data_IF_354702198445
#
_entry.id   IF_354702198445
#
_cell.length_a   1.000
_cell.length_b   1.000
_cell.length_c   1.000
_cell.angle_alpha   90.00
_cell.angle_beta   90.00
_cell.angle_gamma   90.00
#
_symmetry.space_group_name_H-M   'P 1'
#
loop_
_entity.id
_entity.type
_entity.pdbx_description
1 polymer ?
#
# COMPACT_ATOMS: atom_id res chain seq x y z
N UNK A 1 13.79 -9.02 -17.39
CA UNK A 1 12.99 -9.97 -16.75
C UNK A 1 13.44 -10.92 -15.84
N UNK A 2 14.36 -11.76 -15.90
CA UNK A 2 15.52 -12.46 -15.16
C UNK A 2 15.63 -11.99 -13.20
N UNK A 3 16.01 -10.68 -13.43
CA UNK A 3 16.30 -10.56 -12.84
C UNK A 3 15.28 -9.76 -11.36
N UNK A 4 14.08 -9.18 -12.50
CA UNK A 4 12.99 -8.89 -11.41
C UNK A 4 12.24 -10.33 -10.90
N UNK A 5 12.39 -11.34 -11.86
CA UNK A 5 11.60 -12.79 -11.53
C UNK A 5 12.54 -13.23 -10.10
N UNK A 6 14.05 -12.45 -10.11
CA UNK A 6 14.77 -13.13 -8.88
C UNK A 6 14.39 -12.96 -7.45
N UNK A 7 14.00 -11.18 -7.89
CA UNK A 7 13.61 -10.10 -6.34
C UNK A 7 12.27 -10.68 -6.29
N UNK A 8 11.63 -10.97 -7.22
CA UNK A 8 9.98 -11.28 -6.86
C UNK A 8 9.66 -12.54 -5.99
N UNK A 9 10.49 -13.57 -6.21
CA UNK A 9 10.77 -15.03 -6.07
C UNK A 9 11.19 -14.58 -4.25
N UNK A 10 12.41 -13.79 -3.70
CA UNK A 10 12.86 -13.50 -2.45
C UNK A 10 11.94 -12.79 -2.14
N UNK A 11 11.99 -11.71 -2.58
CA UNK A 11 10.26 -10.74 -1.96
C UNK A 11 9.56 -11.82 -1.01
N UNK A 12 8.90 -13.08 -1.95
CA UNK A 12 7.89 -13.71 -1.59
C UNK A 12 8.37 -14.73 -0.70
N UNK A 13 9.70 -14.93 -0.29
CA UNK A 13 10.04 -16.00 0.58
C UNK A 13 10.52 -15.24 2.22
N UNK A 14 10.40 -13.98 2.14
CA UNK A 14 11.05 -12.88 3.22
C UNK A 14 9.54 -12.25 3.77
N UNK A 15 8.22 -12.72 2.97
CA UNK A 15 6.93 -12.27 3.18
C UNK A 15 6.19 -13.72 3.65
N UNK A 16 6.75 -14.75 2.80
CA UNK A 16 6.37 -16.08 4.05
C UNK A 16 6.68 -16.18 5.26
N UNK A 17 8.22 -15.76 5.49
CA UNK A 17 9.13 -15.63 7.14
C UNK A 17 8.08 -14.87 7.43
N UNK A 18 7.67 -13.47 7.39
CA UNK A 18 7.16 -12.29 7.61
C UNK A 18 5.79 -13.05 8.46
N UNK A 19 5.33 -13.86 8.08
CA UNK A 19 3.81 -14.46 8.20
C UNK A 19 4.04 -15.74 9.15
N UNK A 20 4.99 -16.07 9.29
CA UNK A 20 5.43 -17.33 10.81
C UNK A 20 5.97 -16.12 11.85
N UNK A 21 6.74 -15.00 11.62
CA UNK A 21 7.63 -14.09 12.44
C UNK A 21 6.43 -13.53 13.20
N UNK A 22 5.07 -12.77 12.36
CA UNK A 22 4.44 -11.62 12.63
C UNK A 22 3.30 -12.39 13.96
N UNK A 23 3.39 -12.44 15.10
CA UNK A 23 2.39 -12.30 16.12
C UNK A 23 0.99 -11.76 15.97
N UNK A 24 0.49 -11.70 14.57
CA UNK A 24 -0.33 -10.99 13.80
C UNK A 24 -1.87 -10.89 15.25
N UNK A 25 -2.23 -11.89 15.81
CA UNK A 25 -2.72 -12.00 16.90
C UNK A 25 -3.07 -11.16 18.04
N UNK A 26 -1.55 -10.73 18.16
CA UNK A 26 -0.97 -10.12 19.31
C UNK A 26 -1.27 -8.49 19.07
N UNK A 27 -1.12 -8.28 18.26
CA UNK A 27 -0.93 -6.45 16.94
C UNK A 27 -2.77 -6.71 17.17
N UNK A 28 -3.46 -7.45 16.71
CA UNK A 28 -4.88 -7.74 16.51
C UNK A 28 -5.43 -7.68 17.21
N UNK A 29 -5.34 -8.43 18.95
CA UNK A 29 -6.17 -8.20 19.68
C UNK A 29 -5.54 -6.98 20.81
N UNK A 30 -5.06 -6.35 20.37
CA UNK A 30 -4.40 -5.02 21.23
C UNK A 30 -4.65 -3.55 20.52
N UNK A 31 -4.57 -4.04 19.25
CA UNK A 31 -5.49 -2.92 18.39
C UNK A 31 -7.26 -2.77 18.65
N UNK A 32 -7.63 -3.74 18.76
CA UNK A 32 -8.95 -4.15 18.42
C UNK A 32 -9.54 -3.55 20.00
N UNK A 33 -8.23 -4.18 21.17
CA UNK A 33 -8.87 -3.53 22.34
C UNK A 33 -8.84 -2.13 22.56
N UNK A 34 -7.54 -1.44 22.26
CA UNK A 34 -7.72 -0.20 22.46
C UNK A 34 -8.58 0.75 21.13
N UNK A 35 -8.79 -0.29 20.24
CA UNK A 35 -10.14 0.80 19.11
C UNK A 35 -11.46 0.46 19.78
N UNK A 36 -11.98 -0.79 20.34
CA UNK A 36 -12.94 -0.47 21.54
C UNK A 36 -13.21 0.23 22.62
N UNK A 37 -11.90 0.22 23.26
CA UNK A 37 -12.09 1.49 24.26
C UNK A 37 -12.09 3.22 23.62
N UNK A 38 -11.49 3.31 22.54
CA UNK A 38 -11.70 4.78 21.94
C UNK A 38 -13.41 4.88 21.49
N UNK A 39 -13.81 3.43 20.79
CA UNK A 39 -15.21 3.53 20.42
C UNK A 39 -16.35 3.79 21.82
N UNK A 40 -16.46 3.26 22.47
CA UNK A 40 -16.75 3.37 23.77
C UNK A 40 -16.72 5.24 23.99
N UNK A 41 -16.24 5.47 24.22
CA UNK A 41 -15.57 7.04 24.24
C UNK A 41 -16.15 8.11 23.19
N UNK A 42 -16.44 7.77 22.11
CA UNK A 42 -16.66 8.19 20.81
C UNK A 42 -18.59 8.06 21.13
N UNK A 43 -19.25 7.23 21.42
CA UNK A 43 -20.37 7.19 21.01
C UNK A 43 -21.05 8.22 21.77
N UNK A 44 -20.94 9.18 22.13
CA UNK A 44 -21.23 10.35 23.20
C UNK A 44 -21.17 11.69 21.64
N UNK A 45 -21.06 10.80 20.69
CA UNK A 45 -20.87 12.20 19.85
C UNK A 45 -21.22 11.88 18.49
N UNK A 46 -22.48 12.10 18.09
CA UNK A 46 -22.77 11.82 16.25
C UNK A 46 -22.17 12.58 15.61
N UNK A 47 -21.03 11.46 14.53
CA UNK A 47 -20.37 12.93 13.77
C UNK A 47 -21.60 12.87 12.85
N UNK A 48 -20.92 14.33 11.93
CA UNK A 48 -21.62 14.64 10.97
C UNK A 48 -21.47 13.72 10.11
N UNK A 49 -23.04 13.58 8.97
CA UNK A 49 -23.23 12.67 8.26
C UNK A 49 -21.80 13.40 6.67
N UNK A 50 -20.88 13.16 7.04
CA UNK A 50 -19.74 13.86 5.46
C UNK A 50 -20.14 12.88 4.24
N UNK A 51 -20.54 13.17 3.00
CA UNK A 51 -20.85 12.47 2.37
C UNK A 51 -19.87 11.15 1.74
N UNK A 52 -20.17 10.45 1.26
CA UNK A 52 -18.48 9.46 1.18
C UNK A 52 -17.97 10.11 0.11
N UNK A 53 -18.24 10.30 -1.36
CA UNK A 53 -17.40 10.77 -2.13
C UNK A 53 -16.49 12.11 -1.43
N UNK A 54 -16.90 12.71 -0.79
CA UNK A 54 -16.19 13.97 -0.21
C UNK A 54 -15.29 12.98 1.04
N UNK A 55 -15.21 12.76 1.50
CA UNK A 55 -14.30 11.79 2.57
C UNK A 55 -13.42 11.11 1.00
N UNK A 56 -14.04 10.69 0.57
CA UNK A 56 -12.69 10.12 -0.84
C UNK A 56 -11.87 10.90 -1.13
N UNK A 57 -12.36 11.99 -1.45
CA UNK A 57 -12.00 13.02 -2.40
C UNK A 57 -10.76 13.88 -1.62
N UNK A 58 -11.28 14.01 0.05
CA UNK A 58 -10.56 14.36 0.92
C UNK A 58 -9.07 13.27 0.91
N UNK A 59 -9.27 12.02 1.43
CA UNK A 59 -8.43 11.43 1.50
C UNK A 59 -7.47 11.58 0.25
N UNK A 60 -8.06 11.37 -1.21
CA UNK A 60 -6.97 11.78 -2.53
C UNK A 60 -5.88 12.35 -2.35
N UNK A 61 -6.70 13.98 -1.73
CA UNK A 61 -6.14 14.84 -2.12
C UNK A 61 -4.71 15.40 -0.97
N UNK A 62 -5.45 14.62 0.15
CA UNK A 62 -4.32 14.37 1.97
C UNK A 62 -3.47 13.31 1.22
N UNK A 63 -3.79 12.50 0.25
CA UNK A 63 -2.74 11.37 0.45
C UNK A 63 -1.52 11.88 -0.94
N UNK A 64 -2.20 12.76 -1.87
CA UNK A 64 -1.67 13.29 -3.30
C UNK A 64 -0.89 14.34 -2.43
N UNK A 65 -1.06 15.45 -1.70
CA UNK A 65 -0.13 16.10 -0.88
C UNK A 65 1.28 15.44 -0.10
N UNK A 66 0.80 14.72 1.18
CA UNK A 66 1.83 13.41 1.09
C UNK A 66 2.86 13.77 0.48
N UNK A 67 2.34 12.39 -0.54
CA UNK A 67 3.32 11.59 -2.08
C UNK A 67 4.01 12.72 -2.24
N UNK A 68 3.65 14.21 -2.52
CA UNK A 68 4.67 15.35 -3.25
C UNK A 68 5.25 15.88 -2.45
N UNK A 69 4.49 15.75 -0.83
CA UNK A 69 5.30 16.54 0.01
C UNK A 69 6.75 15.72 0.68
N UNK A 70 6.41 14.61 0.29
CA UNK A 70 7.51 13.61 0.23
C UNK A 70 8.79 13.43 -0.80
N UNK A 71 8.59 14.04 -1.77
CA UNK A 71 9.62 14.46 -2.80
C UNK A 71 10.17 15.94 -2.40
N UNK A 72 11.55 15.16 -2.20
CA UNK A 72 12.81 16.13 -1.60
C UNK A 72 12.90 17.71 -2.59
N UNK A 73 12.53 17.07 -3.92
CA UNK A 73 12.78 18.17 -5.14
C UNK A 73 11.96 19.60 -5.31
N UNK A 74 10.59 19.55 -4.34
CA UNK A 74 9.57 20.38 -4.42
C UNK A 74 9.70 21.50 -3.67
N UNK A 75 9.71 22.32 -4.27
CA UNK A 75 9.09 23.77 -4.17
C UNK A 75 7.80 24.22 -4.65
N UNK A 76 7.19 25.22 -3.17
CA UNK A 76 5.64 25.59 -3.69
C UNK A 76 5.50 26.10 -4.57
N UNK A 77 5.41 26.06 -5.81
CA UNK A 77 4.93 26.68 -6.84
C UNK A 77 3.63 26.25 -7.76
N UNK A 78 3.18 26.40 -8.77
CA UNK A 78 1.60 26.28 -9.71
C UNK A 78 1.96 24.62 -10.09
N UNK A 79 2.96 23.98 -10.47
CA UNK A 79 3.74 23.20 -10.98
C UNK A 79 3.70 22.13 -9.44
N UNK A 80 3.30 22.23 -8.69
CA UNK A 80 3.58 21.43 -7.40
C UNK A 80 1.90 21.30 -6.85
N UNK A 81 0.99 22.01 -7.09
CA UNK A 81 -0.57 22.33 -7.47
C UNK A 81 -0.54 20.82 -8.23
N UNK A 82 -0.37 21.07 -9.45
CA UNK A 82 -0.02 20.21 -10.58
C UNK A 82 0.12 18.60 -10.52
N UNK A 83 1.22 18.44 -9.58
CA UNK A 83 1.42 17.14 -9.18
C UNK A 83 0.67 16.45 -8.02
N UNK A 84 0.54 17.78 -7.47
CA UNK A 84 -0.36 16.95 -6.23
C UNK A 84 -2.04 16.86 -6.71
N UNK A 85 -2.53 17.66 -7.68
CA UNK A 85 -3.86 16.90 -8.38
C UNK A 85 -3.78 15.76 -9.29
N UNK A 86 -2.74 15.54 -9.91
CA UNK A 86 -1.92 14.44 -10.51
C UNK A 86 -1.95 13.40 -9.48
N UNK A 87 -1.08 13.55 -8.26
CA UNK A 87 -1.22 12.28 -7.12
C UNK A 87 -2.67 11.63 -6.97
N UNK A 88 -3.41 12.59 -6.47
CA UNK A 88 -4.83 12.43 -6.10
C UNK A 88 -5.71 12.49 -6.91
N UNK A 89 -5.96 12.27 -8.46
CA UNK A 89 -6.22 11.74 -9.55
C UNK A 89 -5.65 9.96 -9.27
N UNK A 90 -4.17 10.01 -9.28
CA UNK A 90 -3.70 8.52 -9.35
C UNK A 90 -4.30 7.45 -7.94
N UNK A 91 -4.47 8.20 -6.79
CA UNK A 91 -5.27 7.78 -5.70
C UNK A 91 -6.53 7.70 -5.82
N UNK A 92 -7.47 8.50 -6.53
CA UNK A 92 -8.61 8.23 -6.62
C UNK A 92 -9.01 7.67 -7.76
N UNK A 93 -8.27 7.10 -8.79
CA UNK A 93 -8.13 5.71 -9.74
C UNK A 93 -7.91 4.79 -8.89
N UNK A 94 -6.82 4.20 -8.18
CA UNK A 94 -6.86 3.27 -7.19
C UNK A 94 -7.76 3.17 -6.18
N UNK A 95 -8.32 4.39 -5.92
CA UNK A 95 -9.26 3.86 -4.59
C UNK A 95 -10.87 3.15 -5.58
N UNK A 96 -11.21 4.16 -6.54
CA UNK A 96 -12.31 3.00 -7.22
C UNK A 96 -12.33 1.85 -7.93
N UNK A 97 -10.69 1.40 -8.05
CA UNK A 97 -10.37 0.52 -8.73
C UNK A 97 -10.27 -1.04 -7.62
N UNK A 98 -9.87 -0.48 -7.27
CA UNK A 98 -9.54 -1.50 -5.48
C UNK A 98 -10.88 -1.81 -4.77
N UNK A 99 -11.37 -0.71 -4.10
CA UNK A 99 -12.59 -0.42 -3.13
C UNK A 99 -14.04 -0.65 -3.49
N UNK A 100 -14.15 0.19 -5.19
CA UNK A 100 -15.09 0.33 -5.25
C UNK A 100 -15.91 -0.97 -5.95
N UNK A 101 -14.46 -1.82 -6.43
CA UNK A 101 -14.79 -3.21 -7.36
C UNK A 101 -15.40 -4.34 -6.28
N UNK A 102 -14.73 -4.36 -5.27
CA UNK A 102 -14.38 -4.78 -3.63
C UNK A 102 -15.63 -4.77 -3.19
N UNK A 103 -16.28 -3.51 -2.69
CA UNK A 103 -17.68 -3.15 -1.94
C UNK A 103 -18.84 -3.76 -2.93
N UNK A 104 -19.04 -3.35 -5.03
CA UNK A 104 -19.86 -3.62 -5.39
C UNK A 104 -19.83 -5.32 -5.65
N UNK A 105 -18.83 -6.03 -5.35
CA UNK A 105 -18.88 -7.21 -5.60
C UNK A 105 -19.37 -7.96 -4.30
N UNK A 106 -18.95 -7.47 -3.57
CA UNK A 106 -19.54 -7.76 -2.29
C UNK A 106 -21.19 -7.61 -1.70
N UNK A 107 -21.43 -6.77 -2.36
CA UNK A 107 -22.84 -6.25 -1.76
C UNK A 107 -23.72 -5.58 -3.43
N UNK A 108 -24.26 -6.59 -4.00
CA UNK A 108 -24.76 -6.39 -5.14
C UNK A 108 -26.04 -5.48 -4.77
N UNK A 109 -26.42 -4.73 -5.47
CA UNK A 109 -27.74 -4.00 -5.68
C UNK A 109 -28.50 -2.71 -4.49
N UNK A 110 -27.33 -2.26 -3.28
CA UNK A 110 -27.25 -1.05 -3.04
C UNK A 110 -26.25 -0.15 -3.63
N UNK A 111 -27.32 0.34 -4.66
CA UNK A 111 -26.67 1.70 -5.24
C UNK A 111 -25.85 2.95 -4.05
N UNK A 112 -24.97 2.84 -4.05
CA UNK A 112 -23.92 3.86 -3.59
C UNK A 112 -23.67 3.58 -2.07
N UNK A 113 -22.77 3.03 -1.07
CA UNK A 113 -22.51 3.51 -0.07
C UNK A 113 -23.15 3.20 1.34
N UNK A 114 -22.68 2.48 2.27
CA UNK A 114 -21.19 2.79 2.91
C UNK A 114 -20.67 1.48 3.16
N UNK A 115 -19.35 1.68 2.48
CA UNK A 115 -18.35 1.71 2.59
C UNK A 115 -17.26 2.97 3.36
N UNK A 116 -18.08 2.47 4.91
CA UNK A 116 -17.49 3.59 5.82
C UNK A 116 -15.80 3.52 5.65
N UNK A 117 -15.05 4.21 4.54
CA UNK A 117 -13.67 4.43 4.17
C UNK A 117 -13.25 4.56 5.48
N UNK A 118 -12.50 3.97 6.59
CA UNK A 118 -12.16 3.93 7.59
C UNK A 118 -10.71 4.19 7.62
N UNK A 119 -10.56 5.27 7.83
CA UNK A 119 -8.80 6.17 7.54
C UNK A 119 -8.43 5.49 8.79
N UNK A 120 -7.63 4.90 9.06
CA UNK A 120 -7.19 4.21 10.06
C UNK A 120 -6.36 5.22 10.71
N UNK A 121 -6.81 6.28 11.33
CA UNK A 121 -5.79 7.09 11.97
C UNK A 121 -3.95 6.87 12.08
N UNK A 122 -4.35 5.58 12.58
CA UNK A 122 -2.82 5.15 12.87
C UNK A 122 -1.97 4.67 11.15
N UNK A 123 -2.47 4.68 10.18
CA UNK A 123 -1.73 4.40 8.60
C UNK A 123 -1.69 5.97 8.39
N UNK A 124 -2.24 6.97 8.53
CA UNK A 124 -2.21 7.79 8.14
C UNK A 124 -1.19 8.68 9.33
N UNK A 125 -0.85 8.73 10.80
CA UNK A 125 0.33 8.80 11.10
C UNK A 125 1.18 8.27 10.58
N UNK A 126 1.65 6.98 10.68
CA UNK A 126 2.38 6.20 9.64
C UNK A 126 3.10 6.61 8.19
N UNK A 127 1.45 6.86 7.58
CA UNK A 127 1.98 7.28 6.27
C UNK A 127 3.09 9.17 6.17
N UNK A 128 2.79 9.91 7.39
CA UNK A 128 3.36 11.44 7.56
C UNK A 128 4.77 11.00 8.10
N UNK A 129 4.76 9.93 9.19
CA UNK A 129 5.96 9.56 10.07
C UNK A 129 7.13 9.03 8.28
N UNK A 130 6.43 8.43 7.40
CA UNK A 130 7.47 7.73 6.69
C UNK A 130 7.48 8.87 5.83
N UNK A 131 6.57 9.44 5.20
CA UNK A 131 6.70 10.91 4.27
C UNK A 131 8.00 11.80 4.71
N UNK A 132 8.21 12.30 6.40
CA UNK A 132 8.90 13.05 6.83
C UNK A 132 10.31 12.27 6.91
N UNK A 133 10.48 10.90 7.31
CA UNK A 133 11.55 10.30 7.54
C UNK A 133 12.18 10.25 5.38
N UNK A 134 11.34 10.51 4.89
CA UNK A 134 11.76 10.17 3.31
C UNK A 134 12.06 11.56 2.78
N UNK A 135 11.53 12.34 3.25
CA UNK A 135 12.23 13.72 3.43
C UNK A 135 13.29 14.09 3.76
N UNK A 136 13.67 13.89 4.70
CA UNK A 136 14.69 13.84 6.01
C UNK A 136 15.85 13.33 5.15
N UNK A 137 15.82 12.40 5.01
CA UNK A 137 16.76 11.49 4.12
C UNK A 137 17.10 11.49 2.12
N UNK A 138 16.80 13.11 2.60
CA UNK A 138 16.40 12.94 1.13
C UNK A 138 16.50 12.02 -0.44
N UNK A 139 15.70 11.27 -0.25
CA UNK A 139 15.37 10.12 -0.81
C UNK A 139 14.57 10.23 -2.47
N UNK A 140 15.87 9.53 -3.09
CA UNK A 140 14.97 10.46 -4.70
C UNK A 140 13.98 9.83 -5.14
N UNK A 141 13.56 8.69 -4.14
CA UNK A 141 12.14 8.29 -4.70
C UNK A 141 11.28 8.34 -3.21
N UNK A 142 10.45 9.38 -3.19
CA UNK A 142 9.45 9.52 -1.95
C UNK A 142 8.18 7.97 -1.66
N UNK A 143 8.91 7.53 -0.17
CA UNK A 143 8.42 6.35 0.15
C UNK A 143 7.41 6.75 0.70
N UNK A 144 6.08 6.59 0.42
CA UNK A 144 5.20 6.82 1.02
C UNK A 144 4.05 5.53 0.86
N UNK A 145 5.24 4.60 1.57
CA UNK A 145 4.12 3.11 1.89
C UNK A 145 2.99 3.49 2.98
N UNK A 146 3.00 4.66 4.12
CA UNK A 146 2.04 4.36 4.79
C UNK A 146 0.60 4.54 4.02
N UNK A 147 0.44 5.37 3.38
CA UNK A 147 -1.15 5.80 2.81
C UNK A 147 -1.58 4.63 2.47
N UNK A 148 -0.81 3.49 1.46
CA UNK A 148 -1.11 2.08 1.28
C UNK A 148 -2.11 1.19 2.53
N UNK A 149 -0.60 1.41 3.50
CA UNK A 149 -1.40 0.64 4.74
C UNK A 149 -2.38 0.89 5.37
N UNK A 150 -2.88 2.48 5.23
CA UNK A 150 -3.94 2.56 5.56
C UNK A 150 -5.29 2.02 5.07
N UNK A 151 -5.33 1.69 4.21
CA UNK A 151 -6.33 1.06 3.12
C UNK A 151 -7.06 -0.39 3.44
N UNK A 152 -6.47 -0.92 4.96
CA UNK A 152 -6.89 -1.86 5.44
C UNK A 152 -8.51 -1.90 6.16
N UNK A 153 -9.35 -2.35 5.09
CA UNK A 153 -11.04 -2.06 5.60
C UNK A 153 -11.23 -3.56 6.79
N UNK A 154 -11.01 -2.79 8.19
CA UNK A 154 -11.21 -3.26 9.52
C UNK A 154 -12.49 -3.57 9.68
N UNK A 155 -13.10 -4.37 8.88
CA UNK A 155 -14.63 -4.29 9.27
C UNK A 155 -14.61 -6.28 8.43
N UNK A 156 -15.65 -7.17 9.28
CA UNK A 156 -15.82 -7.85 9.14
C UNK A 156 -17.40 -7.57 8.38
N UNK A 157 -17.55 -7.63 7.19
CA UNK A 157 -19.01 -7.50 6.78
C UNK A 157 -19.90 -8.44 7.53
N UNK A 158 -21.34 -7.90 7.59
CA UNK A 158 -22.09 -8.91 7.74
C UNK A 158 -22.56 -9.75 6.47
N UNK A 159 -22.25 -11.11 7.37
CA UNK A 159 -23.04 -12.40 6.11
C UNK A 159 -24.20 -11.17 5.52
N UNK A 160 -24.28 -10.79 4.27
CA UNK A 160 -24.75 -10.89 3.57
C UNK A 160 -25.38 -11.68 2.54
N UNK A 161 -26.52 -11.98 2.83
CA UNK A 161 -26.83 -13.20 1.88
C UNK A 161 -27.05 -12.78 0.33
N UNK A 162 -25.86 -13.35 -0.39
CA UNK A 162 -26.12 -13.14 -2.36
C UNK A 162 -24.76 -12.06 -2.67
N UNK A 163 -23.96 -11.57 -2.16
CA UNK A 163 -22.95 -11.57 -2.62
C UNK A 163 -21.63 -12.85 -2.51
N UNK A 164 -20.50 -12.12 -4.37
CA UNK A 164 -19.15 -13.06 -4.22
C UNK A 164 -18.66 -13.86 -3.04
N UNK A 165 -17.88 -14.78 -3.37
CA UNK A 165 -17.32 -15.04 -1.77
C UNK A 165 -16.29 -14.40 -1.43
N UNK A 166 -15.76 -13.60 -0.75
CA UNK A 166 -14.95 -12.66 0.09
C UNK A 166 -13.56 -12.42 -0.99
N UNK A 167 -12.91 -13.59 -0.53
CA UNK A 167 -11.84 -14.00 -1.51
C UNK A 167 -11.56 -13.66 -2.50
N UNK A 168 -13.02 -14.57 -3.84
CA UNK A 168 -12.77 -13.62 -5.08
C UNK A 168 -13.22 -12.53 -5.04
N UNK A 169 -14.02 -11.61 -4.41
CA UNK A 169 -14.07 -10.24 -4.62
C UNK A 169 -13.00 -9.47 -4.54
N UNK A 170 -11.31 -9.63 -3.60
CA UNK A 170 -10.47 -9.48 -2.98
C UNK A 170 -9.78 -9.89 -4.81
N UNK A 171 -9.96 -10.83 -5.08
CA UNK A 171 -9.28 -11.37 -6.13
C UNK A 171 -9.83 -10.65 -7.69
N UNK A 172 -10.54 -10.32 -7.67
CA UNK A 172 -11.38 -9.51 -9.15
C UNK A 172 -10.51 -7.45 -8.77
N UNK A 173 -10.63 -7.52 -7.61
CA UNK A 173 -10.81 -5.94 -7.59
C UNK A 173 -8.67 -5.94 -7.40
N UNK A 174 -7.88 -6.69 -7.20
CA UNK A 174 -6.58 -6.92 -7.48
C UNK A 174 -6.16 -7.13 -8.77
N UNK A 175 -6.77 -7.38 -9.23
CA UNK A 175 -6.87 -7.53 -10.80
C UNK A 175 -7.53 -6.37 -11.77
N UNK A 176 -8.50 -5.82 -10.80
CA UNK A 176 -8.56 -4.27 -11.74
C UNK A 176 -7.84 -3.37 -11.49
N UNK A 177 -7.21 -3.52 -10.12
CA UNK A 177 -6.19 -2.49 -9.81
C UNK A 177 -4.50 -2.32 -10.92
N UNK A 178 -4.86 -3.58 -10.52
CA UNK A 178 -3.20 -4.17 -11.60
C UNK A 178 -3.26 -3.69 -12.99
N UNK A 179 -4.75 -4.18 -13.76
CA UNK A 179 -5.30 -3.82 -15.51
C UNK A 179 -5.27 -2.45 -15.54
N UNK A 180 -5.69 -1.97 -14.56
CA UNK A 180 -5.93 -0.19 -14.58
C UNK A 180 -4.53 0.52 -14.72
N UNK A 181 -3.48 -0.28 -13.50
CA UNK A 181 -2.38 0.49 -13.31
C UNK A 181 -1.61 0.10 -14.59
N UNK A 182 -1.90 -0.96 -15.12
CA UNK A 182 -0.85 -1.19 -16.75
C UNK A 182 -1.65 -0.66 -17.71
N UNK A 183 -2.73 0.01 -17.77
CA UNK A 183 -3.52 1.07 -18.34
C UNK A 183 -2.79 2.00 -18.77
N UNK A 184 -2.36 2.46 -17.09
CA UNK A 184 -2.31 3.85 -17.02
C UNK A 184 -1.06 3.77 -17.30
N UNK A 185 0.14 3.08 -17.57
CA UNK A 185 1.43 2.56 -17.63
C UNK A 185 1.68 2.61 -19.30
N UNK A 186 0.93 1.87 -20.18
CA UNK A 186 0.92 1.99 -21.70
C UNK A 186 0.32 3.13 -21.99
N UNK A 187 -1.09 3.38 -21.41
CA UNK A 187 -1.46 4.49 -22.35
C UNK A 187 -0.38 6.24 -22.09
N UNK A 188 0.24 5.88 -20.68
CA UNK A 188 0.64 7.05 -20.22
C UNK A 188 2.22 6.90 -21.03
N UNK A 189 2.93 5.76 -21.65
CA UNK A 189 4.18 5.98 -22.06
C UNK A 189 4.79 7.10 -22.66
N UNK A 190 4.05 7.56 -23.49
CA UNK A 190 3.91 8.70 -24.49
C UNK A 190 4.79 9.83 -23.65
N UNK A 191 3.79 9.94 -22.38
CA UNK A 191 3.97 10.96 -21.35
C UNK A 191 4.94 11.04 -20.46
N UNK A 192 5.32 9.67 -20.28
CA UNK A 192 6.46 9.51 -19.41
C UNK A 192 7.87 9.54 -20.43
N UNK A 193 7.61 9.23 -21.59
CA UNK A 193 8.77 9.70 -22.37
C UNK A 193 9.03 10.75 -22.64
N UNK A 194 8.24 11.59 -22.99
CA UNK A 194 8.20 13.69 -22.90
C UNK A 194 8.78 13.98 -21.69
N UNK A 195 8.57 13.38 -20.38
CA UNK A 195 8.85 13.38 -18.97
C UNK A 195 10.54 13.78 -19.01
N UNK A 196 10.94 12.81 -19.51
CA UNK A 196 12.60 12.21 -18.90
C UNK A 196 13.17 12.96 -19.13
N UNK A 197 13.15 14.12 -20.48
CA UNK A 197 13.95 14.85 -20.75
C UNK A 197 13.52 16.53 -20.76
N UNK A 198 12.46 16.60 -19.91
CA UNK A 198 12.02 17.86 -19.58
C UNK A 198 12.39 18.51 -18.24
N UNK A 199 12.33 19.73 -18.22
CA UNK A 199 12.77 20.43 -17.14
C UNK A 199 12.00 20.20 -15.78
N UNK A 200 12.27 19.75 -14.81
CA UNK A 200 11.30 19.26 -13.81
C UNK A 200 10.07 20.29 -13.06
N UNK A 201 10.22 21.51 -13.71
CA UNK A 201 9.28 22.42 -13.94
C UNK A 201 8.03 22.26 -14.95
N UNK A 202 8.68 21.49 -15.88
CA UNK A 202 7.69 21.53 -17.09
C UNK A 202 6.77 20.72 -17.03
N UNK A 203 5.09 21.33 -17.91
CA UNK A 203 3.81 20.27 -17.66
C UNK A 203 4.24 19.23 -18.31
N UNK A 204 5.57 18.46 -18.71
CA UNK A 204 5.34 17.34 -19.55
C UNK A 204 6.04 16.27 -18.54
N UNK A 205 7.03 17.27 -17.67
CA UNK A 205 7.18 16.42 -16.47
C UNK A 205 6.94 15.85 -15.29
N UNK A 206 5.58 16.44 -15.25
CA UNK A 206 4.45 16.87 -14.23
C UNK A 206 3.94 15.63 -14.91
N UNK A 207 3.37 15.46 -15.57
CA UNK A 207 2.31 14.52 -16.61
C UNK A 207 3.21 13.29 -16.16
N UNK A 208 4.14 13.19 -16.91
CA UNK A 208 5.22 11.88 -16.36
C UNK A 208 5.18 11.14 -14.85
N UNK A 209 5.15 12.51 -13.92
CA UNK A 209 5.54 12.20 -12.43
C UNK A 209 4.03 11.73 -12.08
N UNK A 210 2.96 12.22 -12.80
CA UNK A 210 1.61 11.80 -12.19
C UNK A 210 1.08 10.41 -12.76
N UNK A 211 1.56 10.29 -14.05
CA UNK A 211 1.16 8.22 -14.21
C UNK A 211 2.59 7.99 -13.57
N UNK A 212 3.47 8.12 -13.29
CA UNK A 212 4.79 7.27 -12.69
C UNK A 212 3.75 7.07 -11.33
N UNK A 213 3.78 8.25 -10.34
CA UNK A 213 2.81 7.58 -9.16
C UNK A 213 1.37 6.97 -9.47
N UNK A 214 0.47 7.19 -9.97
CA UNK A 214 -0.20 6.49 -10.07
C UNK A 214 -0.02 4.91 -10.58
N UNK A 215 0.76 4.62 -11.25
CA UNK A 215 1.30 3.39 -11.95
C UNK A 215 1.88 2.68 -10.36
N UNK A 216 2.56 3.20 -9.99
CA UNK A 216 3.71 2.78 -8.57
C UNK A 216 2.29 2.61 -7.73
N UNK A 217 1.97 3.90 -6.86
CA UNK A 217 0.87 3.10 -6.17
C UNK A 217 -0.24 2.32 -6.35
N UNK A 218 -0.33 1.52 -7.32
CA UNK A 218 -1.49 1.24 -7.88
C UNK A 218 -0.99 0.22 -7.46
N UNK A 219 0.29 -0.53 -7.73
CA UNK A 219 1.29 -1.80 -7.68
C UNK A 219 1.08 -1.90 -6.44
N UNK A 220 1.84 -0.87 -5.67
CA UNK A 220 2.08 -0.98 -4.26
C UNK A 220 0.82 -1.39 -3.67
N UNK A 221 -0.55 -0.99 -3.93
CA UNK A 221 -1.73 -1.45 -3.34
C UNK A 221 -1.86 -2.86 -3.33
N UNK A 222 -1.71 -3.37 -4.24
CA UNK A 222 -1.63 -4.73 -4.64
C UNK A 222 -0.50 -5.67 -3.88
N UNK A 223 0.35 -5.18 -3.76
CA UNK A 223 1.75 -6.04 -3.11
C UNK A 223 1.24 -6.22 -2.22
N UNK A 224 1.04 -4.93 -1.20
CA UNK A 224 0.73 -4.73 0.11
C UNK A 224 -0.22 -5.34 0.69
N UNK A 225 -1.49 -4.54 -0.10
CA UNK A 225 -2.83 -5.08 0.03
C UNK A 225 -2.85 -6.97 0.33
N UNK A 226 -2.14 -7.58 -0.94
CA UNK A 226 -2.08 -8.94 -0.46
C UNK A 226 -1.31 -9.98 0.72
N UNK A 227 -0.34 -9.37 1.23
CA UNK A 227 0.25 -9.14 1.94
C UNK A 227 -0.46 -10.50 3.55
N UNK A 228 0.31 -11.91 3.53
CA UNK A 228 -1.10 -12.72 3.86
C UNK A 228 -1.08 -12.38 5.54
N UNK A 229 -1.11 -11.22 6.18
CA UNK A 229 -1.13 -10.91 7.31
C UNK A 229 -2.27 -10.55 8.07
N UNK A 230 -2.86 -11.24 9.24
CA UNK A 230 -4.11 -10.68 9.94
C UNK A 230 -4.66 -9.73 9.81
N UNK A 231 -6.41 -9.68 9.37
CA UNK A 231 -6.42 -8.26 8.82
C UNK A 231 -6.56 -7.67 7.61
N UNK A 232 -5.76 -8.06 6.81
CA UNK A 232 -5.17 -7.76 5.28
C UNK A 232 -6.20 -8.87 4.32
N UNK A 233 -6.72 -8.31 3.50
CA UNK A 233 -7.47 -9.10 1.95
C UNK A 233 -6.21 -9.93 1.60
N UNK A 234 -4.99 -9.93 1.49
CA UNK A 234 -4.26 -11.32 1.07
C UNK A 234 -4.52 -12.25 2.19
N UNK A 235 -4.54 -12.51 3.07
CA UNK A 235 -4.84 -13.54 4.43
C UNK A 235 -6.17 -13.93 3.69
N UNK A 236 -7.42 -13.16 3.74
CA UNK A 236 -8.47 -13.51 3.02
C UNK A 236 -8.36 -14.62 2.09
N UNK A 237 -7.70 -14.13 0.70
CA UNK A 237 -8.11 -14.23 -0.82
C UNK A 237 -6.73 -15.72 -0.25
N UNK A 238 -5.87 -15.67 0.37
CA UNK A 238 -4.74 -17.21 0.13
C UNK A 238 -5.66 -18.56 1.42
N UNK A 239 -6.32 -17.82 2.28
CA UNK A 239 -7.87 -18.84 2.81
C UNK A 239 -8.60 -19.49 1.55
N UNK A 240 -9.02 -18.69 1.50
CA UNK A 240 -10.28 -18.79 -0.16
C UNK A 240 -9.11 -19.53 -1.23
N UNK A 241 -8.22 -19.70 -1.67
CA UNK A 241 -7.36 -19.98 -3.20
C UNK A 241 -6.21 -19.81 -3.11
N UNK A 242 -5.50 -20.82 -2.23
CA UNK A 242 -3.59 -20.57 -2.54
C UNK A 242 -2.78 -20.44 -3.65
N UNK A 243 -3.48 -21.06 -4.52
CA UNK A 243 -2.74 -20.86 -5.85
C UNK A 243 -3.21 -19.38 -6.76
N UNK A 244 -4.62 -19.35 -6.01
CA UNK A 244 -4.80 -17.45 -7.22
C UNK A 244 -4.48 -16.84 -6.44
N UNK A 245 -4.06 -16.78 -4.82
CA UNK A 245 -2.94 -15.68 -4.10
C UNK A 245 -1.59 -15.67 -4.59
N UNK A 246 -1.39 -17.27 -4.77
CA UNK A 246 0.64 -17.17 -4.93
C UNK A 246 0.40 -16.76 -6.50
N UNK A 247 -0.66 -17.08 -7.18
CA UNK A 247 -0.41 -16.47 -9.19
C UNK A 247 -0.30 -14.84 -9.29
N UNK A 248 -1.76 -14.42 -8.35
CA UNK A 248 -1.78 -13.03 -8.43
C UNK A 248 -0.85 -12.33 -8.00
N UNK A 249 0.03 -13.13 -6.59
CA UNK A 249 1.00 -12.01 -6.12
C UNK A 249 2.59 -11.99 -6.50
N UNK A 250 2.29 -13.70 -7.55
CA UNK A 250 3.48 -13.46 -8.05
C UNK A 250 3.72 -12.59 -9.19
N UNK A 251 2.34 -12.22 -9.64
CA UNK A 251 2.17 -11.29 -10.80
C UNK A 251 2.63 -10.07 -10.54
N UNK A 252 1.91 -9.20 -9.37
CA UNK A 252 1.81 -8.02 -8.44
C UNK A 252 3.01 -8.23 -8.31
N UNK A 253 4.28 -8.71 -7.94
CA UNK A 253 5.68 -8.96 -7.49
C UNK A 253 6.35 -8.37 -8.65
N UNK A 254 6.37 -9.46 -9.99
CA UNK A 254 7.33 -9.08 -10.49
C UNK A 254 7.17 -8.15 -11.48
N UNK A 255 5.67 -7.59 -11.56
CA UNK A 255 5.48 -6.05 -11.64
C UNK A 255 5.69 -4.86 -11.06
N UNK A 256 5.94 -4.93 -9.91
CA UNK A 256 6.07 -4.08 -8.92
C UNK A 256 7.88 -3.87 -9.43
N UNK A 257 8.60 -5.40 -8.82
CA UNK A 257 10.08 -5.45 -9.28
C UNK A 257 10.32 -4.38 -10.70
N UNK A 258 9.78 -5.10 -12.11
CA UNK A 258 9.45 -4.28 -12.73
C UNK A 258 9.53 -3.06 -13.21
N UNK A 259 8.40 -2.19 -12.67
CA UNK A 259 8.22 -1.27 -12.23
C UNK A 259 9.24 0.00 -12.20
N UNK A 260 9.32 -0.57 -10.55
CA UNK A 260 10.92 -0.10 -9.90
C UNK A 260 11.73 -0.11 -10.66
N UNK A 261 12.16 -1.01 -11.10
CA UNK A 261 13.88 -1.54 -11.61
C UNK A 261 13.69 -0.75 -12.78
N UNK A 262 13.04 -0.66 -13.69
CA UNK A 262 12.47 -0.15 -14.95
C UNK A 262 12.12 1.36 -15.63
N UNK A 263 12.72 2.34 -13.81
CA UNK A 263 12.31 3.48 -14.26
C UNK A 263 10.56 4.22 -14.21
N UNK A 264 10.69 5.15 -13.02
CA UNK A 264 9.28 5.62 -13.32
C UNK A 264 9.49 6.96 -12.71
N UNK A 265 10.51 7.54 -12.23
CA UNK A 265 10.87 8.72 -11.74
C UNK A 265 11.47 9.23 -12.84
N UNK A 266 11.16 10.71 -13.87
CA UNK A 266 11.23 11.11 -15.00
C UNK A 266 12.59 12.26 -14.79
N UNK A 267 13.04 12.31 -13.16
CA UNK A 267 14.46 12.68 -13.14
C UNK A 267 15.71 11.93 -12.60
N UNK A 268 15.24 10.50 -12.05
CA UNK A 268 16.19 9.54 -11.41
C UNK A 268 16.98 8.91 -13.17
N UNK A 269 18.24 9.77 -13.87
CA UNK A 269 18.84 9.83 -14.81
C UNK A 269 19.87 8.11 -14.47
N UNK A 270 20.19 7.93 -16.11
CA UNK A 270 21.02 6.82 -15.84
C UNK A 270 22.31 6.46 -14.58
N UNK A 271 22.14 7.47 -13.75
CA UNK A 271 23.52 7.21 -12.64
C UNK A 271 22.77 6.53 -11.79
N UNK A 272 21.45 5.87 -11.27
CA UNK A 272 20.97 5.61 -10.59
C UNK A 272 20.90 3.80 -11.34
N UNK A 273 22.03 3.78 -12.23
CA UNK A 273 22.81 2.25 -12.27
C UNK A 273 22.99 1.64 -11.06
N UNK A 274 22.41 1.52 -10.14
CA UNK A 274 23.17 0.62 -9.08
C UNK A 274 23.66 -0.02 -9.18
N UNK A 275 24.93 -0.26 -8.99
CA UNK A 275 26.06 -1.11 -9.46
C UNK A 275 25.35 -2.54 -9.33
N UNK A 276 25.68 -3.56 -10.34
CA UNK A 276 25.09 -5.02 -9.39
C UNK A 276 25.42 -5.14 -8.09
N UNK A 277 26.68 -4.60 -7.88
CA UNK A 277 26.69 -5.38 -6.50
C UNK A 277 26.02 -4.06 -4.94
N UNK A 278 25.51 -2.88 -5.46
CA UNK A 278 24.92 -2.14 -4.47
C UNK A 278 23.81 -2.61 -4.80
N UNK A 279 23.23 -3.56 -5.58
CA UNK A 279 21.73 -3.89 -5.63
C UNK A 279 21.64 -4.96 -4.46
N UNK A 280 22.42 -6.03 -4.69
CA UNK A 280 22.50 -7.04 -3.78
C UNK A 280 23.13 -7.07 -2.59
N UNK A 281 23.68 -5.33 -2.31
CA UNK A 281 24.14 -5.61 -0.84
C UNK A 281 22.73 -4.73 0.07
N UNK A 282 21.75 -3.72 -0.88
CA UNK A 282 21.12 -3.44 -0.25
C UNK A 282 19.81 -4.09 -0.16
N UNK A 283 19.85 -5.36 -0.74
CA UNK A 283 19.03 -6.37 -1.30
C UNK A 283 19.47 -7.08 0.65
N UNK A 284 20.73 -7.39 0.78
CA UNK A 284 21.58 -8.50 2.03
C UNK A 284 21.11 -7.52 2.70
N UNK A 285 21.39 -6.18 3.21
CA UNK A 285 21.17 -5.20 4.04
C UNK A 285 19.86 -5.24 4.93
N UNK A 286 18.81 -5.00 3.73
CA UNK A 286 16.89 -5.20 4.27
C UNK A 286 17.17 -6.68 4.27
N UNK A 287 17.59 -7.80 3.94
CA UNK A 287 17.70 -9.24 4.71
C UNK A 287 17.81 -9.12 5.78
N UNK A 288 18.90 -8.67 6.25
CA UNK A 288 19.47 -8.66 7.50
C UNK A 288 18.33 -8.41 8.50
N UNK A 289 18.15 -6.63 8.37
CA UNK A 289 17.68 -5.92 9.19
C UNK A 289 15.92 -7.00 9.28
N UNK A 290 15.37 -7.50 7.67
CA UNK A 290 14.63 -8.42 8.19
C UNK A 290 14.86 -9.46 9.15
N UNK A 291 15.15 -10.05 9.30
CA UNK A 291 16.01 -11.31 9.95
C UNK A 291 16.49 -11.34 11.37
N UNK A 292 16.54 -10.24 11.14
CA UNK A 292 16.77 -9.33 13.19
C UNK A 292 15.71 -9.17 13.64
N UNK A 293 14.32 -8.53 12.78
CA UNK A 293 13.33 -7.80 13.28
C UNK A 293 12.32 -9.30 13.56
N UNK A 294 12.61 -10.37 12.76
CA UNK A 294 12.41 -11.55 12.76
C UNK A 294 12.39 -12.50 14.00
N UNK A 295 14.16 -12.23 14.68
CA UNK A 295 14.65 -13.00 15.63
C UNK A 295 13.86 -12.29 16.74
N UNK A 296 14.10 -11.31 16.96
CA UNK A 296 13.42 -10.32 18.01
C UNK A 296 12.29 -10.31 17.97
N UNK A 297 11.01 -10.56 17.35
CA UNK A 297 10.28 -10.84 17.38
C UNK A 297 9.90 -11.95 17.84
N UNK A 298 10.87 -13.50 17.63
CA UNK A 298 10.44 -14.61 17.89
C UNK A 298 10.72 -14.56 19.33
N UNK A 299 11.97 -13.59 19.38
CA UNK A 299 12.72 -13.59 21.23
C UNK A 299 11.18 -12.82 21.91
N UNK A 300 10.38 -12.09 21.90
CA UNK A 300 9.59 -11.07 22.32
C UNK A 300 8.22 -12.18 22.59
N UNK A 301 8.10 -13.42 21.83
CA UNK A 301 7.27 -14.20 21.89
C UNK A 301 7.10 -15.50 23.16
N UNK A 302 8.97 -16.12 22.77
CA UNK A 302 9.24 -16.71 24.11
C UNK A 302 9.28 -16.27 25.11
N UNK A 303 9.70 -14.51 25.68
CA UNK A 303 9.86 -13.93 26.75
C UNK A 303 8.09 -13.56 27.38
N UNK A 304 7.41 -13.00 26.37
CA UNK A 304 5.75 -13.28 27.01
C UNK A 304 5.46 -14.26 26.87
N UNK A 305 5.55 -15.45 26.68
CA UNK A 305 4.81 -16.89 27.18
C UNK A 305 5.46 -17.16 27.97
N UNK A 306 6.63 -16.93 28.30
CA UNK A 306 7.55 -17.40 29.98
C UNK A 306 6.76 -16.45 31.49
N UNK A 307 6.60 -14.86 30.69
CA UNK A 307 5.92 -14.12 31.74
C UNK A 307 4.36 -15.14 32.60
N UNK A 308 3.86 -15.38 31.23
CA UNK A 308 2.46 -15.63 31.09
C UNK A 308 2.32 -17.27 32.22
N UNK A 309 3.07 -18.00 31.74
CA UNK A 309 3.50 -19.30 32.18
C UNK A 309 3.92 -18.77 34.16
N UNK A 310 4.75 -18.02 33.80
CA UNK A 310 4.82 -17.40 35.99
C UNK A 310 3.81 -17.12 36.21
N UNK A 311 2.93 -16.44 35.66
CA UNK A 311 1.83 -15.36 36.23
C UNK A 311 0.62 -16.53 36.06
N UNK A 312 -0.01 -17.92 35.36
CA UNK A 312 -0.40 -18.69 36.02
C UNK A 312 0.12 -19.63 37.10
N UNK A 313 1.29 -19.45 37.38
CA UNK A 313 1.97 -20.79 38.50
C UNK A 313 1.91 -19.93 39.92
N UNK A 314 1.35 -18.84 40.13
CA UNK A 314 1.29 -18.16 41.33
C UNK A 314 0.21 -17.73 41.64
#
# INVERSE_FOLDING_TARGET
MAGSAGLAVWFLLMVLLLEKAFPSQLTDNALFRWWRWRRRRRQHSGPARVPGWLRMGCYAVGGGTLVVWADATTHWSAQTALKVIGAAAGMLLILMTYEKTKDSLLRPGRGGLPAELRVVPAGLMLAVVMAGLSRWLESPVPYVYGLVAVYLVLGTPPRVSGGVPKGQAMLVAAICTLAASLLVWTLGAPLVEAGRGADPGSMAYVLAYTVGVAVVGGVEVVVFGLLPLSGMDGRVLKEWNRPAWYGLYLVALAFFFHVLLSQVHPGAGTQLLVSKDLRWLTVAVATGLFVLAWVFSLGLRRWVARLERRAAAA
#
